data_IF_689512489784
#
_entry.id   IF_689512489784
#
_cell.length_a   1.000
_cell.length_b   1.000
_cell.length_c   1.000
_cell.angle_alpha   90.00
_cell.angle_beta   90.00
_cell.angle_gamma   90.00
#
_symmetry.space_group_name_H-M   'P 1'
#
loop_
_entity.id
_entity.type
_entity.pdbx_description
1 polymer ?
#
# COMPACT_ATOMS: atom_id res chain seq x y z
N UNK A 1 23.82 -16.57 19.97
CA UNK A 1 23.73 -14.79 19.48
C UNK A 1 22.12 -14.40 19.20
N UNK A 2 21.01 -15.36 18.61
CA UNK A 2 20.14 -14.04 18.90
C UNK A 2 19.23 -13.90 20.01
N UNK A 3 19.57 -14.69 20.62
CA UNK A 3 18.86 -14.73 22.27
C UNK A 3 18.94 -13.65 22.82
N UNK A 4 20.40 -13.54 23.08
CA UNK A 4 20.76 -12.67 23.83
C UNK A 4 20.40 -11.01 23.63
N UNK A 5 20.82 -10.78 22.21
CA UNK A 5 19.70 -9.80 21.66
C UNK A 5 18.77 -9.40 22.03
N UNK A 6 17.99 -10.30 22.09
CA UNK A 6 16.55 -10.60 21.78
C UNK A 6 16.20 -9.93 23.37
N UNK A 7 17.03 -10.82 24.94
CA UNK A 7 17.17 -10.11 26.09
C UNK A 7 17.80 -8.75 26.24
N UNK A 8 18.45 -8.50 25.98
CA UNK A 8 18.91 -6.93 26.05
C UNK A 8 18.16 -5.68 25.61
N UNK A 9 17.03 -6.58 24.26
CA UNK A 9 15.92 -5.70 23.70
C UNK A 9 14.77 -5.18 24.69
N UNK A 10 14.68 -6.71 24.96
CA UNK A 10 13.34 -6.52 25.99
C UNK A 10 13.78 -5.49 27.86
N UNK A 11 15.15 -6.11 28.14
CA UNK A 11 15.64 -5.11 29.18
C UNK A 11 15.51 -4.01 29.01
N UNK A 12 15.89 -3.46 27.95
CA UNK A 12 15.76 -2.14 27.89
C UNK A 12 14.16 -1.54 27.06
N UNK A 13 13.87 -1.98 27.04
CA UNK A 13 12.25 -2.02 26.78
C UNK A 13 11.47 -1.88 28.17
N UNK A 14 12.12 -2.74 28.79
CA UNK A 14 10.99 -2.35 30.18
C UNK A 14 11.70 -1.72 31.36
N UNK A 15 13.07 -1.29 31.29
CA UNK A 15 13.48 -0.26 31.67
C UNK A 15 12.69 1.36 31.24
N UNK A 16 13.09 1.63 29.94
CA UNK A 16 12.16 2.88 28.99
C UNK A 16 10.30 2.80 29.64
N UNK A 17 10.09 1.95 29.48
CA UNK A 17 8.87 1.71 29.90
C UNK A 17 8.30 2.61 31.63
N UNK A 18 9.18 1.70 32.75
CA UNK A 18 9.40 1.73 33.81
C UNK A 18 9.09 3.47 34.12
N UNK A 19 10.36 4.03 33.22
CA UNK A 19 10.78 5.51 33.52
C UNK A 19 10.04 6.53 33.02
N UNK A 20 9.20 5.88 31.27
CA UNK A 20 8.20 6.96 30.90
C UNK A 20 6.97 6.37 30.27
N UNK A 21 6.67 5.03 30.72
CA UNK A 21 5.29 5.04 30.41
C UNK A 21 5.18 4.85 29.67
N UNK A 22 3.98 5.02 28.80
CA UNK A 22 3.70 5.01 27.08
C UNK A 22 3.74 5.85 26.29
N UNK A 23 4.56 6.89 27.68
CA UNK A 23 5.06 8.10 26.31
C UNK A 23 6.48 8.27 26.20
N UNK A 24 7.29 6.95 26.61
CA UNK A 24 8.21 6.17 26.15
C UNK A 24 8.84 6.58 24.50
N UNK A 25 9.50 7.11 23.87
CA UNK A 25 9.96 7.14 22.42
C UNK A 25 9.31 5.63 21.60
N UNK A 26 9.99 4.82 22.61
CA UNK A 26 9.98 2.80 21.96
C UNK A 26 9.16 2.89 21.32
N UNK A 27 7.45 2.89 22.68
CA UNK A 27 6.37 2.64 22.65
C UNK A 27 5.29 3.55 21.42
N UNK A 28 5.73 4.64 21.72
CA UNK A 28 5.35 5.48 20.36
C UNK A 28 5.93 5.31 18.98
N UNK A 29 7.03 5.02 18.97
CA UNK A 29 7.65 4.06 17.91
C UNK A 29 6.61 2.73 17.17
N UNK A 30 6.37 2.21 18.03
CA UNK A 30 6.25 0.88 17.98
C UNK A 30 4.34 0.82 17.59
N UNK A 31 3.55 2.20 18.11
CA UNK A 31 2.45 2.37 17.85
C UNK A 31 2.15 2.84 16.24
N UNK A 32 2.85 4.05 16.17
CA UNK A 32 3.31 4.21 14.90
C UNK A 32 3.58 3.72 13.73
N UNK A 33 4.82 2.03 14.39
CA UNK A 33 4.65 1.27 13.29
C UNK A 33 3.48 0.40 13.03
N UNK A 34 2.51 -0.08 13.93
CA UNK A 34 1.38 -0.88 14.31
C UNK A 34 0.43 -0.12 12.69
N UNK A 35 0.48 1.15 13.39
CA UNK A 35 -0.46 2.09 12.59
C UNK A 35 -0.53 2.05 10.85
N UNK A 36 1.08 2.08 10.70
CA UNK A 36 2.14 2.05 9.43
C UNK A 36 1.84 0.77 8.78
N UNK A 37 1.24 -0.34 9.50
CA UNK A 37 1.43 -1.39 9.19
C UNK A 37 0.22 -1.91 8.44
N UNK A 38 0.07 -2.22 7.56
CA UNK A 38 -1.46 -3.16 6.77
C UNK A 38 -2.00 -4.11 8.08
N UNK A 39 -3.30 -3.96 8.36
CA UNK A 39 -3.80 -4.67 8.85
C UNK A 39 -3.94 -5.95 8.25
N UNK A 40 -4.07 -7.23 9.60
CA UNK A 40 -4.52 -8.22 8.94
C UNK A 40 -6.04 -8.66 8.59
N UNK A 41 -6.73 -8.91 7.59
CA UNK A 41 -8.04 -8.76 7.03
C UNK A 41 -8.67 -10.57 7.73
N UNK A 42 -9.26 -10.45 8.56
CA UNK A 42 -10.00 -11.64 8.96
C UNK A 42 -11.09 -12.45 7.81
N UNK A 43 -11.51 -10.94 6.76
CA UNK A 43 -12.67 -11.17 5.92
C UNK A 43 -11.79 -10.29 4.54
N UNK A 44 -11.96 -11.65 3.63
CA UNK A 44 -11.02 -10.72 2.24
C UNK A 44 -12.34 -10.70 1.11
N UNK A 45 -12.88 -11.32 1.74
CA UNK A 45 -14.52 -11.35 0.62
C UNK A 45 -14.89 -10.08 0.10
N UNK A 46 -15.29 -10.49 -1.08
CA UNK A 46 -15.60 -8.64 -2.04
C UNK A 46 -14.59 -7.89 -2.63
N UNK A 47 -13.24 -9.09 -1.90
CA UNK A 47 -12.06 -8.05 -2.48
C UNK A 47 -11.20 -9.03 -3.61
N UNK A 48 -10.95 -8.08 -4.74
CA UNK A 48 -10.51 -8.98 -5.79
C UNK A 48 -9.18 -8.31 -6.19
N UNK A 49 -8.29 -9.46 -6.30
CA UNK A 49 -6.57 -8.69 -6.99
C UNK A 49 -6.54 -9.22 -8.07
N UNK A 50 -6.14 -7.61 -9.24
CA UNK A 50 -6.04 -7.86 -10.37
C UNK A 50 -4.34 -7.14 -11.07
N UNK A 51 -4.71 -7.71 -11.89
CA UNK A 51 -3.56 -6.89 -12.85
C UNK A 51 -3.81 -6.35 -14.00
N UNK A 52 -3.64 -4.44 -14.56
CA UNK A 52 -3.87 -4.40 -15.51
C UNK A 52 -2.44 -4.29 -16.40
N UNK A 53 -2.68 -3.98 -17.74
CA UNK A 53 -1.88 -3.88 -18.75
C UNK A 53 -1.46 -2.80 -18.87
N UNK A 54 0.08 -2.15 -18.00
CA UNK A 54 0.26 -0.82 -17.94
C UNK A 54 1.29 -0.49 -19.28
N UNK A 55 1.82 0.94 -19.80
CA UNK A 55 2.67 1.22 -20.28
C UNK A 55 3.56 1.10 -19.46
N UNK A 56 4.82 0.85 -19.87
CA UNK A 56 6.12 1.19 -19.21
C UNK A 56 6.89 2.37 -19.51
N UNK A 57 6.34 3.26 -20.45
CA UNK A 57 6.85 4.54 -20.83
C UNK A 57 5.95 5.69 -21.73
N UNK A 58 5.27 6.69 -20.37
CA UNK A 58 4.06 7.73 -20.85
C UNK A 58 4.32 8.44 -21.93
N UNK A 59 6.12 8.49 -21.62
CA UNK A 59 6.57 10.06 -22.27
C UNK A 59 7.19 9.53 -23.76
N UNK A 60 7.51 8.20 -24.09
CA UNK A 60 8.49 7.99 -25.05
C UNK A 60 6.89 6.94 -26.08
N UNK A 61 6.42 7.83 -26.77
CA UNK A 61 5.29 7.01 -27.98
C UNK A 61 6.24 5.93 -28.74
N UNK A 62 7.18 5.91 -28.93
CA UNK A 62 8.17 4.58 -29.56
C UNK A 62 8.26 3.45 -28.92
N UNK A 63 8.49 3.21 -27.62
CA UNK A 63 7.89 2.26 -26.91
C UNK A 63 7.02 1.75 -26.53
N UNK A 64 6.92 0.54 -26.97
CA UNK A 64 5.75 -0.26 -26.93
C UNK A 64 5.53 -1.19 -25.52
N UNK A 65 6.45 -1.01 -24.86
CA UNK A 65 6.61 -2.02 -23.77
C UNK A 65 5.67 -2.02 -22.86
N UNK A 66 4.72 -2.92 -22.26
CA UNK A 66 3.86 -2.84 -21.32
C UNK A 66 4.07 -4.14 -20.14
N UNK A 67 3.51 -3.71 -19.37
CA UNK A 67 4.29 -4.27 -17.53
C UNK A 67 2.28 -4.49 -17.09
N UNK A 68 2.40 -5.33 -16.07
CA UNK A 68 1.50 -6.18 -15.04
C UNK A 68 1.50 -4.56 -14.08
N UNK A 69 0.55 -3.97 -13.54
CA UNK A 69 0.23 -3.30 -12.42
C UNK A 69 -0.68 -3.56 -11.79
N UNK A 70 -0.34 -3.82 -10.17
CA UNK A 70 -1.16 -4.62 -9.34
C UNK A 70 -2.51 -3.85 -8.99
N UNK A 71 -3.50 -4.12 -8.66
CA UNK A 71 -4.40 -3.03 -8.25
C UNK A 71 -5.63 -3.90 -7.25
N UNK A 72 -6.36 -3.65 -6.70
CA UNK A 72 -6.83 -4.51 -5.57
C UNK A 72 -8.42 -3.52 -6.07
N UNK A 73 -9.64 -4.27 -5.98
CA UNK A 73 -10.66 -3.76 -5.87
C UNK A 73 -11.47 -4.43 -4.47
N UNK A 74 -12.39 -3.10 -3.81
CA UNK A 74 -13.48 -3.64 -2.94
C UNK A 74 -14.78 -3.34 -3.17
N UNK A 75 -15.65 -4.40 -3.77
CA UNK A 75 -17.24 -3.23 -4.25
C UNK A 75 -18.16 -4.46 -2.83
N UNK A 76 -18.19 -4.22 -1.74
CA UNK A 76 -18.78 -4.59 -0.34
C UNK A 76 -19.62 -3.29 -0.17
N UNK A 77 -18.79 -1.80 -0.18
CA UNK A 77 -19.38 -0.62 0.04
C UNK A 77 -20.16 -0.55 -1.44
N UNK A 78 -20.11 -0.76 -2.45
CA UNK A 78 -20.79 -0.34 -4.14
C UNK A 78 -22.10 -0.52 -3.84
N UNK A 79 -22.99 0.83 -3.72
CA UNK A 79 -24.48 0.46 -3.59
C UNK A 79 -24.90 1.29 -5.08
N UNK A 80 -24.74 1.73 -5.80
CA UNK A 80 -24.97 2.13 -7.66
C UNK A 80 -23.61 1.97 -8.35
N UNK A 81 -24.28 0.71 -8.64
CA UNK A 81 -22.81 -0.15 -9.95
C UNK A 81 -22.52 1.11 -11.26
N UNK A 82 -23.92 1.30 -11.05
CA UNK A 82 -23.72 2.54 -12.90
C UNK A 82 -23.01 3.88 -12.13
N UNK A 83 -23.73 4.78 -11.12
CA UNK A 83 -23.53 5.85 -10.91
C UNK A 83 -22.41 6.37 -9.69
N UNK A 84 -22.51 5.42 -8.97
CA UNK A 84 -21.63 5.26 -7.17
C UNK A 84 -20.47 5.97 -7.37
N UNK A 85 -20.07 6.80 -6.34
CA UNK A 85 -18.45 7.04 -6.44
C UNK A 85 -17.43 6.29 -6.73
N UNK A 86 -16.64 6.51 -7.13
CA UNK A 86 -15.04 5.48 -7.66
C UNK A 86 -14.12 6.04 -6.47
N UNK A 87 -13.62 5.82 -4.98
CA UNK A 87 -12.15 5.98 -4.33
C UNK A 87 -11.05 5.06 -4.84
N UNK A 88 -10.14 5.97 -5.58
CA UNK A 88 -8.78 5.46 -6.61
C UNK A 88 -7.83 5.93 -5.14
N UNK A 89 -7.57 4.94 -4.35
CA UNK A 89 -5.99 5.57 -3.58
C UNK A 89 -5.23 5.04 -4.15
N UNK A 90 -3.99 5.60 -4.09
CA UNK A 90 -2.67 5.35 -5.10
C UNK A 90 -1.65 5.11 -4.21
N UNK A 91 -0.95 3.91 -4.43
CA UNK A 91 0.08 3.22 -3.51
C UNK A 91 1.47 4.47 -3.15
N UNK A 92 1.72 4.59 -2.06
CA UNK A 92 3.19 4.87 -1.77
C UNK A 92 4.72 4.39 -2.48
N UNK A 93 5.03 4.20 -1.39
CA UNK A 93 6.78 3.52 -1.35
C UNK A 93 6.82 2.46 -0.89
N UNK A 94 5.85 1.60 -0.82
CA UNK A 94 5.57 0.04 -0.57
C UNK A 94 4.44 -0.72 -1.02
N UNK A 95 4.95 -1.85 -1.07
CA UNK A 95 3.82 -2.65 -1.24
C UNK A 95 2.19 -2.53 -0.88
N UNK A 96 1.77 -2.40 -1.85
CA UNK A 96 -0.02 -2.12 -1.91
C UNK A 96 -0.50 -3.63 -1.68
N UNK A 97 -1.42 -3.33 -0.49
CA UNK A 97 -1.72 -4.31 0.61
C UNK A 97 -3.31 -4.63 0.84
N UNK A 98 -3.85 -5.87 0.45
CA UNK A 98 -5.51 -6.42 1.02
C UNK A 98 -5.64 -5.45 2.38
N UNK A 99 -4.83 -5.50 3.16
CA UNK A 99 -5.20 -5.02 4.41
C UNK A 99 -6.13 -3.73 4.47
N UNK A 100 -5.48 -2.70 3.63
CA UNK A 100 -5.83 -1.07 3.79
C UNK A 100 -7.84 -1.18 3.01
N UNK A 101 -7.88 -2.07 2.48
CA UNK A 101 -9.37 -2.18 1.63
C UNK A 101 -10.40 -2.14 2.41
N UNK A 102 -10.28 -2.51 3.79
CA UNK A 102 -11.13 -2.54 4.64
C UNK A 102 -10.89 -1.72 6.18
N UNK A 103 -9.97 -0.63 5.78
CA UNK A 103 -9.23 -0.17 6.71
C UNK A 103 -9.08 1.52 6.70
N UNK A 104 -8.89 2.33 7.81
CA UNK A 104 -8.72 3.49 7.51
C UNK A 104 -10.19 4.75 7.21
N UNK A 105 -10.05 6.04 7.17
CA UNK A 105 -10.92 6.50 6.79
C UNK A 105 -11.70 6.59 5.61
N UNK A 106 -10.78 6.18 4.32
CA UNK A 106 -11.14 5.85 3.50
C UNK A 106 -12.23 4.79 3.09
N UNK A 107 -12.05 3.70 3.53
CA UNK A 107 -13.22 2.52 3.88
C UNK A 107 -14.28 3.22 5.20
N UNK A 108 -14.25 3.79 5.61
CA UNK A 108 -15.50 4.67 6.39
C UNK A 108 -16.38 5.24 5.74
N UNK A 109 -15.36 6.32 4.83
CA UNK A 109 -16.35 7.29 3.32
C UNK A 109 -16.85 6.31 2.81
N UNK A 110 -16.13 5.46 2.04
CA UNK A 110 -17.26 4.09 0.90
C UNK A 110 -18.47 3.41 2.23
N UNK A 111 -18.33 3.16 2.91
CA UNK A 111 -19.79 3.15 3.82
C UNK A 111 -21.04 4.08 3.80
N UNK A 112 -20.38 4.99 3.72
CA UNK A 112 -21.32 6.42 3.81
C UNK A 112 -22.05 6.64 2.51
N UNK A 113 -20.82 6.65 1.69
CA UNK A 113 -21.47 7.42 0.24
C UNK A 113 -21.76 6.59 -0.69
N UNK A 114 -21.40 5.10 -0.30
CA UNK A 114 -21.94 3.59 -1.24
C UNK A 114 -20.59 3.64 -2.16
N UNK A 115 -19.31 4.15 -1.99
CA UNK A 115 -18.05 3.95 -3.29
C UNK A 115 -17.50 2.88 -3.47
N UNK A 116 -17.28 2.35 -5.17
CA UNK A 116 -16.32 1.66 -5.11
C UNK A 116 -14.85 1.97 -4.57
N UNK A 117 -13.99 1.09 -4.06
CA UNK A 117 -12.26 0.69 -3.82
C UNK A 117 -11.92 0.48 -4.52
N UNK A 118 -10.74 1.09 -5.11
CA UNK A 118 -9.85 1.22 -6.21
C UNK A 118 -8.53 0.74 -5.25
N UNK A 119 -7.51 0.36 -5.05
CA UNK A 119 -6.35 0.31 -4.67
C UNK A 119 -5.39 -0.16 -5.73
N UNK A 120 -4.71 1.05 -6.13
CA UNK A 120 -3.48 0.66 -7.24
C UNK A 120 -2.11 0.70 -7.01
N UNK A 121 -1.50 -0.14 -7.19
CA UNK A 121 0.05 -0.47 -6.81
C UNK A 121 0.38 -0.36 -7.05
N UNK A 122 1.61 1.38 -6.97
CA UNK A 122 2.37 2.33 -7.47
C UNK A 122 4.08 1.45 -8.00
N UNK A 123 4.21 1.73 -9.14
CA UNK A 123 5.35 1.46 -10.42
C UNK A 123 6.66 0.98 -9.18
N UNK A 124 6.87 0.05 -9.56
CA UNK A 124 8.77 -0.69 -9.16
C UNK A 124 8.31 -0.70 -7.58
N UNK A 125 7.51 -0.77 -6.81
CA UNK A 125 6.77 -1.22 -5.12
C UNK A 125 5.93 -2.69 -5.35
N UNK A 126 6.53 -3.79 -3.99
CA UNK A 126 5.40 -4.89 -4.26
C UNK A 126 6.06 -6.06 -5.33
N UNK A 127 4.62 -6.46 -5.42
CA UNK A 127 4.28 -7.00 -7.32
C UNK A 127 3.93 -6.03 -8.30
N UNK A 128 4.15 -4.84 -7.97
CA UNK A 128 3.75 -4.09 -9.45
C UNK A 128 5.47 -3.55 -9.67
N UNK A 129 5.83 -4.64 -11.03
CA UNK A 129 7.13 -4.94 -11.18
C UNK A 129 7.56 -4.23 -12.93
N UNK A 130 7.54 -3.07 -13.40
CA UNK A 130 8.12 -2.54 -14.35
C UNK A 130 8.96 -3.37 -15.41
N UNK A 131 10.10 -3.76 -14.50
CA UNK A 131 11.60 -4.11 -14.90
C UNK A 131 12.20 -5.75 -14.08
N UNK A 132 13.05 -6.21 -15.47
CA UNK A 132 13.55 -7.21 -14.79
C UNK A 132 14.33 -6.96 -13.13
N UNK A 133 14.76 -5.79 -12.74
CA UNK A 133 15.76 -5.54 -11.66
C UNK A 133 15.76 -3.91 -11.31
N UNK A 134 15.98 -3.34 -10.49
CA UNK A 134 16.54 -1.88 -9.90
C UNK A 134 17.88 -1.81 -10.36
N UNK A 135 18.49 -2.19 -11.63
CA UNK A 135 19.32 -1.13 -12.12
C UNK A 135 18.96 0.11 -12.26
N UNK A 136 19.99 1.46 -12.33
CA UNK A 136 19.62 2.63 -12.58
C UNK A 136 19.18 3.34 -13.91
N UNK A 137 19.50 1.99 -15.04
CA UNK A 137 18.99 2.14 -15.95
C UNK A 137 17.69 1.62 -16.08
N UNK A 138 17.00 0.86 -15.53
CA UNK A 138 15.57 0.81 -14.95
C UNK A 138 14.84 1.63 -14.57
N UNK A 139 15.47 2.32 -13.41
CA UNK A 139 15.34 3.18 -12.43
C UNK A 139 14.39 4.50 -13.11
N UNK A 140 15.33 4.84 -14.16
CA UNK A 140 14.72 5.79 -15.41
C UNK A 140 12.83 5.71 -15.16
N UNK A 141 12.35 4.57 -15.44
CA UNK A 141 10.87 4.92 -15.34
C UNK A 141 10.13 4.78 -13.94
N UNK A 142 10.93 5.18 -12.96
CA UNK A 142 10.56 5.23 -11.34
C UNK A 142 10.74 6.88 -11.53
N UNK A 143 9.32 7.79 -11.85
CA UNK A 143 9.58 9.07 -11.83
C UNK A 143 8.36 8.96 -11.13
N UNK A 144 7.80 10.37 -11.06
CA UNK A 144 6.27 10.48 -10.20
C UNK A 144 5.28 11.24 -11.35
N UNK A 145 6.55 11.60 -12.16
CA UNK A 145 5.42 11.55 -13.67
C UNK A 145 4.31 10.72 -14.30
N UNK A 146 5.27 9.02 -14.20
CA UNK A 146 5.36 8.23 -14.85
C UNK A 146 4.47 7.48 -13.91
N UNK A 147 4.12 7.51 -12.57
CA UNK A 147 3.19 7.07 -11.96
C UNK A 147 1.91 7.93 -11.68
N UNK A 148 2.10 9.31 -12.33
CA UNK A 148 0.46 9.76 -12.37
C UNK A 148 0.00 9.73 -13.70
N UNK A 149 0.75 9.44 -14.78
CA UNK A 149 0.03 8.71 -15.95
C UNK A 149 -0.42 7.36 -15.24
N UNK A 150 0.35 6.85 -14.75
CA UNK A 150 -0.20 5.45 -14.48
C UNK A 150 -2.39 5.15 -14.22
N UNK A 151 -2.58 6.32 -14.01
CA UNK A 151 -3.76 6.63 -13.32
C UNK A 151 -4.95 7.26 -14.16
N UNK A 152 -4.35 7.51 -15.66
CA UNK A 152 -5.26 8.43 -16.82
C UNK A 152 -5.48 7.13 -17.39
#
# INVERSE_FOLDING_TARGET
MRSIIALLFFCLMSIAYAKNGRDSFLIKVMDIKKVLSPPELKDKSRISTSFYDQTLDHFNTKNKKAWKQRYFVNEENFKDKENGPVFLSIGGEGTASIGWMKYGSWYEYAQKVGALMIQLGHRFYGESRPTENLSTENLKYLTSQQAIEDIV
#
